data_IF_559192126255
#
_entry.id   IF_559192126255
#
_cell.length_a   1.000
_cell.length_b   1.000
_cell.length_c   1.000
_cell.angle_alpha   90.00
_cell.angle_beta   90.00
_cell.angle_gamma   90.00
#
_symmetry.space_group_name_H-M   'P 1'
#
loop_
_entity.id
_entity.type
_entity.pdbx_description
1 polymer ?
#
# COMPACT_ATOMS: atom_id res chain seq x y z
N UNK A 1 38.97 -2.16 -52.66
CA UNK A 1 38.76 -2.85 -51.12
C UNK A 1 37.25 -3.70 -51.44
N UNK A 2 36.94 -4.56 -50.63
CA UNK A 2 36.11 -5.45 -51.25
C UNK A 2 34.66 -5.46 -50.48
N UNK A 3 33.25 -5.46 -51.25
CA UNK A 3 32.45 -5.04 -50.69
C UNK A 3 31.64 -5.60 -49.61
N UNK A 4 32.54 -7.42 -49.43
CA UNK A 4 32.40 -7.64 -48.15
C UNK A 4 33.10 -7.30 -46.85
N UNK A 5 34.08 -6.32 -47.51
CA UNK A 5 35.08 -5.96 -45.80
C UNK A 5 34.31 -4.35 -45.33
N UNK A 6 33.70 -3.68 -46.33
CA UNK A 6 32.68 -2.55 -46.26
C UNK A 6 31.26 -3.04 -44.92
N UNK A 7 30.85 -4.06 -46.10
CA UNK A 7 29.49 -4.69 -44.58
C UNK A 7 29.72 -4.93 -43.39
N UNK A 8 31.44 -5.68 -43.41
CA UNK A 8 31.71 -6.23 -42.14
C UNK A 8 31.72 -5.19 -41.22
N UNK A 9 32.71 -3.88 -41.71
CA UNK A 9 33.13 -2.66 -40.86
C UNK A 9 31.44 -1.98 -40.67
N UNK A 10 30.33 -1.91 -41.35
CA UNK A 10 29.05 -1.22 -41.50
C UNK A 10 28.78 -2.09 -40.00
N UNK A 11 28.47 -3.37 -40.45
CA UNK A 11 27.71 -4.28 -39.02
C UNK A 11 28.00 -4.81 -37.83
N UNK A 12 29.43 -4.07 -37.50
CA UNK A 12 30.71 -4.02 -36.39
C UNK A 12 30.19 -2.53 -35.79
N UNK A 13 30.05 -1.38 -37.05
CA UNK A 13 29.60 -0.31 -36.46
C UNK A 13 28.37 -0.07 -35.64
N UNK A 14 27.34 -0.69 -36.83
CA UNK A 14 25.84 -0.47 -36.66
C UNK A 14 25.35 -1.48 -34.92
N UNK A 15 25.92 -2.39 -35.06
CA UNK A 15 26.40 -3.14 -34.03
C UNK A 15 26.59 -2.72 -32.71
N UNK A 16 27.60 -2.05 -32.65
CA UNK A 16 28.17 -1.57 -31.57
C UNK A 16 27.21 0.07 -30.82
N UNK A 17 26.70 0.57 -31.85
CA UNK A 17 26.05 1.93 -31.71
C UNK A 17 24.55 1.18 -30.76
N UNK A 18 24.57 0.39 -31.23
CA UNK A 18 22.29 0.03 -31.05
C UNK A 18 22.65 -0.90 -29.90
N UNK A 19 24.14 -1.61 -29.45
CA UNK A 19 24.32 -2.35 -27.94
C UNK A 19 24.61 -0.98 -27.16
N UNK A 20 25.17 0.14 -27.32
CA UNK A 20 25.32 1.88 -26.73
C UNK A 20 23.93 1.90 -26.28
N UNK A 21 23.17 2.30 -27.46
CA UNK A 21 22.08 2.84 -27.22
C UNK A 21 20.86 1.85 -26.65
N UNK A 22 20.96 0.80 -26.48
CA UNK A 22 19.91 0.00 -25.38
C UNK A 22 20.31 -0.49 -24.16
N UNK A 23 22.00 0.07 -23.88
CA UNK A 23 22.76 0.11 -22.66
C UNK A 23 22.54 1.51 -21.70
N UNK A 24 22.08 2.43 -22.47
CA UNK A 24 21.89 3.86 -22.16
C UNK A 24 20.17 3.47 -21.59
N UNK A 25 19.77 3.13 -22.79
CA UNK A 25 18.01 3.48 -23.11
C UNK A 25 17.44 2.51 -21.61
N UNK A 26 17.68 1.18 -21.66
CA UNK A 26 17.79 0.38 -20.22
C UNK A 26 17.97 0.96 -18.97
N UNK A 27 19.20 1.42 -18.79
CA UNK A 27 19.40 2.28 -17.62
C UNK A 27 18.55 3.31 -17.27
N UNK A 28 17.82 4.22 -17.96
CA UNK A 28 16.88 5.33 -17.55
C UNK A 28 15.43 4.12 -17.40
N UNK A 29 15.00 3.24 -18.34
CA UNK A 29 13.41 2.32 -18.07
C UNK A 29 13.75 1.35 -16.98
N UNK A 30 15.10 0.93 -16.15
CA UNK A 30 15.12 0.37 -14.55
C UNK A 30 14.89 1.29 -13.84
N UNK A 31 15.74 2.06 -13.66
CA UNK A 31 15.55 3.67 -13.16
C UNK A 31 14.42 4.13 -12.80
N UNK A 32 13.33 4.48 -13.51
CA UNK A 32 11.88 4.83 -13.98
C UNK A 32 11.03 3.78 -13.73
N UNK A 33 11.21 2.81 -13.57
CA UNK A 33 10.40 1.40 -13.15
C UNK A 33 11.20 1.21 -11.72
N UNK A 34 11.62 1.26 -11.35
CA UNK A 34 11.84 1.34 -10.36
C UNK A 34 11.06 2.65 -9.37
N UNK A 35 11.49 3.55 -9.60
CA UNK A 35 10.89 4.62 -9.00
C UNK A 35 9.34 4.40 -9.05
N UNK A 36 8.84 4.11 -10.32
CA UNK A 36 7.56 3.95 -10.68
C UNK A 36 7.08 3.26 -9.79
N UNK A 37 7.39 1.71 -9.59
CA UNK A 37 7.57 0.60 -8.43
C UNK A 37 7.11 1.34 -6.87
N UNK A 38 8.10 2.36 -6.66
CA UNK A 38 8.34 2.37 -5.17
C UNK A 38 7.07 3.74 -4.58
N UNK A 39 6.69 4.44 -6.02
CA UNK A 39 5.77 5.32 -5.49
C UNK A 39 4.40 4.66 -5.53
N UNK A 40 4.29 4.12 -6.47
CA UNK A 40 3.05 2.78 -6.46
C UNK A 40 2.96 2.28 -4.81
N UNK A 41 3.87 1.52 -4.63
CA UNK A 41 3.70 0.97 -3.51
C UNK A 41 3.74 1.84 -1.87
N UNK A 42 4.27 2.51 -2.06
CA UNK A 42 4.26 3.82 -0.85
C UNK A 42 2.66 4.02 -0.94
N UNK A 43 1.92 3.93 -2.25
CA UNK A 43 0.33 4.75 -2.38
C UNK A 43 -0.19 3.74 -1.61
N UNK A 44 -0.04 2.48 -2.16
CA UNK A 44 -0.53 1.09 -1.98
C UNK A 44 -0.59 1.06 0.08
N UNK A 45 0.47 1.50 0.77
CA UNK A 45 0.45 1.23 1.84
C UNK A 45 0.27 2.24 2.67
N UNK A 46 0.06 3.45 2.02
CA UNK A 46 -0.63 4.69 2.85
C UNK A 46 -2.16 5.12 2.67
N UNK A 47 -2.88 3.75 1.48
CA UNK A 47 -4.19 3.80 1.21
C UNK A 47 -4.80 2.88 2.25
N UNK A 48 -4.00 1.56 2.15
CA UNK A 48 -4.15 0.23 3.43
C UNK A 48 -3.97 0.78 4.75
N UNK A 49 -2.87 1.56 4.91
CA UNK A 49 -3.11 2.39 6.59
C UNK A 49 -4.36 3.22 6.65
N UNK A 50 -4.64 4.15 5.81
CA UNK A 50 -5.74 4.89 6.00
C UNK A 50 -7.60 4.32 6.09
N UNK A 51 -7.30 2.91 5.75
CA UNK A 51 -8.83 2.27 6.06
C UNK A 51 -8.53 1.64 7.05
N UNK A 52 -7.56 1.25 7.48
CA UNK A 52 -7.33 0.05 8.67
C UNK A 52 -7.69 1.33 9.88
N UNK A 53 -6.94 2.74 9.79
CA UNK A 53 -7.20 3.28 10.60
C UNK A 53 -8.90 4.22 10.57
N UNK A 54 -9.70 4.06 9.53
CA UNK A 54 -10.72 4.31 9.62
C UNK A 54 -11.67 3.00 9.94
N UNK A 55 -11.38 1.83 9.80
CA UNK A 55 -12.00 0.46 10.11
C UNK A 55 -11.86 0.48 11.39
N UNK A 56 -10.82 0.92 12.16
CA UNK A 56 -10.78 0.85 13.60
C UNK A 56 -11.00 1.69 14.64
N UNK A 57 -11.28 2.96 13.94
CA UNK A 57 -11.64 4.62 14.42
C UNK A 57 -13.61 3.87 14.17
N UNK A 58 -14.02 3.29 13.50
CA UNK A 58 -15.49 2.92 13.56
C UNK A 58 -15.58 1.68 14.36
N UNK A 59 -14.59 0.59 14.66
CA UNK A 59 -14.69 -0.46 15.35
C UNK A 59 -14.75 0.34 16.91
N UNK A 60 -13.84 0.96 17.50
CA UNK A 60 -13.86 1.61 18.66
C UNK A 60 -15.36 2.83 19.01
N UNK A 61 -15.82 3.33 18.21
CA UNK A 61 -17.17 3.57 18.27
C UNK A 61 -18.23 2.70 18.30
N UNK A 62 -18.01 1.64 18.01
CA UNK A 62 -19.39 1.11 18.43
C UNK A 62 -19.20 0.04 19.46
N UNK A 63 -17.65 0.09 19.59
CA UNK A 63 -17.24 -0.99 21.27
C UNK A 63 -17.75 0.30 22.35
N UNK A 64 -17.56 1.45 22.32
CA UNK A 64 -17.75 2.56 23.11
C UNK A 64 -19.15 2.27 23.35
N UNK A 65 -20.26 2.40 22.25
CA UNK A 65 -21.50 2.71 22.22
C UNK A 65 -22.03 1.38 23.05
N UNK A 66 -21.95 -0.01 22.17
CA UNK A 66 -22.15 -0.87 23.50
C UNK A 66 -21.70 -1.35 24.94
N UNK A 67 -20.34 -0.33 25.75
CA UNK A 67 -20.06 -0.56 26.64
C UNK A 67 -20.85 0.87 27.31
N UNK A 68 -21.26 1.70 26.82
CA UNK A 68 -22.43 2.67 27.01
C UNK A 68 -23.50 2.11 28.03
N UNK A 69 -24.16 1.50 26.69
CA UNK A 69 -25.45 0.88 26.64
C UNK A 69 -25.52 -0.40 27.89
N UNK A 70 -24.16 -1.35 27.97
CA UNK A 70 -24.45 -2.02 28.75
C UNK A 70 -24.29 -1.14 30.23
N UNK A 71 -23.49 -0.66 30.79
CA UNK A 71 -23.21 0.28 32.07
C UNK A 71 -24.45 0.79 31.99
N UNK A 72 -25.72 1.21 31.26
CA UNK A 72 -26.54 1.55 31.48
C UNK A 72 -27.45 0.48 31.95
N UNK A 73 -27.46 -0.72 31.15
CA UNK A 73 -28.74 -2.10 32.01
C UNK A 73 -28.02 -2.33 33.40
N UNK A 74 -27.08 -2.56 32.94
CA UNK A 74 -26.08 -2.97 34.81
C UNK A 74 -26.53 -2.07 35.60
N UNK A 75 -26.61 -0.30 35.14
CA UNK A 75 -27.21 0.66 36.15
C UNK A 75 -28.88 0.11 36.43
N UNK A 76 -29.49 -0.02 35.93
CA UNK A 76 -31.19 -0.34 35.46
C UNK A 76 -31.40 -1.68 36.17
N UNK A 77 -30.61 -2.92 36.29
CA UNK A 77 -30.84 -3.94 36.68
C UNK A 77 -29.63 -4.04 38.39
N UNK A 78 -28.93 -3.26 38.61
CA UNK A 78 -29.00 -2.88 40.42
C UNK A 78 -29.83 -2.45 40.78
N UNK A 79 -30.25 -0.93 40.10
CA UNK A 79 -31.68 -0.44 40.79
C UNK A 79 -32.64 -1.27 41.11
N UNK A 80 -33.29 -1.92 39.74
CA UNK A 80 -34.38 -2.75 39.97
C UNK A 80 -34.05 -4.21 41.13
N UNK A 81 -32.92 -4.40 41.26
CA UNK A 81 -32.77 -5.29 42.58
C UNK A 81 -32.48 -4.58 43.83
N UNK A 82 -32.20 -3.38 44.23
CA UNK A 82 -32.69 -2.72 45.12
C UNK A 82 -33.86 -2.58 45.48
N UNK A 83 -34.99 -2.04 44.36
CA UNK A 83 -36.00 -2.05 44.23
C UNK A 83 -36.59 -3.63 45.01
N UNK A 84 -36.06 -4.06 45.02
CA UNK A 84 -36.55 -5.98 45.41
C UNK A 84 -36.33 -6.60 46.90
N UNK A 85 -35.54 -5.13 46.96
CA UNK A 85 -34.76 -5.69 48.66
C UNK A 85 -33.91 -6.62 48.50
N UNK A 86 -32.60 -6.72 47.16
CA UNK A 86 -31.86 -7.13 47.30
C UNK A 86 -30.53 -6.09 47.62
N UNK A 87 -29.48 -6.45 47.90
CA UNK A 87 -28.33 -5.86 48.05
C UNK A 87 -27.58 -5.60 46.96
N UNK A 88 -26.59 -4.78 46.93
CA UNK A 88 -26.00 -4.38 45.59
C UNK A 88 -24.57 -5.44 45.48
#
# INVERSE_FOLDING_TARGET
MDAAMVTAIAAVVVGTLSAAGVMYGSRGANRAAREGNAVTGFSSLTNELQEERKELKQEIATVRAELAAEKLESARLRLLVQQLGGAP
#
